data_IF_739198227738
#
_entry.id   IF_739198227738
#
_cell.length_a   1.000
_cell.length_b   1.000
_cell.length_c   1.000
_cell.angle_alpha   90.00
_cell.angle_beta   90.00
_cell.angle_gamma   90.00
#
_symmetry.space_group_name_H-M   'P 1'
#
loop_
_entity.id
_entity.type
_entity.pdbx_description
1 polymer ?
#
# COMPACT_ATOMS: atom_id res chain seq x y z
N UNK A 1 9.49 -2.67 -16.19
CA UNK A 1 9.44 -2.51 -15.00
C UNK A 1 9.94 -4.20 -14.64
N UNK A 2 11.07 -3.86 -13.88
CA UNK A 2 12.04 -5.10 -13.54
C UNK A 2 10.92 -5.70 -12.51
N UNK A 3 10.42 -6.95 -12.44
CA UNK A 3 10.27 -7.86 -10.84
C UNK A 3 11.26 -8.62 -11.15
N UNK A 4 11.82 -9.15 -10.09
CA UNK A 4 12.95 -10.45 -9.70
C UNK A 4 11.96 -11.37 -9.01
N UNK A 5 11.56 -12.48 -9.21
CA UNK A 5 11.27 -13.66 -7.96
C UNK A 5 12.82 -14.20 -7.97
N UNK A 6 12.78 -14.26 -6.87
CA UNK A 6 14.62 -15.39 -5.92
C UNK A 6 13.53 -16.33 -5.25
N UNK A 7 14.39 -17.23 -5.93
CA UNK A 7 13.95 -18.87 -4.65
C UNK A 7 15.20 -18.90 -4.18
N UNK A 8 15.34 -19.07 -3.16
CA UNK A 8 16.83 -20.05 -2.53
C UNK A 8 16.19 -20.33 -0.84
N UNK A 9 17.57 -20.82 -0.10
CA UNK A 9 17.40 -21.32 1.03
C UNK A 9 17.89 -20.41 2.02
N UNK A 10 17.39 -20.51 3.95
CA UNK A 10 18.20 -19.21 4.25
C UNK A 10 19.84 -20.01 5.06
N UNK A 11 20.49 -19.80 4.74
CA UNK A 11 21.85 -20.26 5.08
C UNK A 11 22.34 -19.78 6.42
N UNK A 12 22.13 -18.41 6.47
CA UNK A 12 22.66 -17.76 7.71
C UNK A 12 21.47 -16.48 7.83
N UNK A 13 21.62 -16.25 9.37
CA UNK A 13 20.73 -14.63 9.44
C UNK A 13 21.54 -13.63 10.61
N UNK A 14 21.67 -12.66 9.87
CA UNK A 14 22.94 -11.93 10.18
C UNK A 14 22.32 -10.40 10.91
N UNK A 15 21.89 -10.30 11.93
CA UNK A 15 20.95 -8.72 12.73
C UNK A 15 19.52 -8.73 12.05
N UNK A 16 20.02 -7.88 10.77
CA UNK A 16 18.70 -7.40 9.94
C UNK A 16 18.73 -7.56 8.48
N UNK A 17 19.22 -8.59 8.31
CA UNK A 17 19.80 -9.10 7.31
C UNK A 17 19.75 -11.12 7.09
N UNK A 18 19.41 -11.72 5.68
CA UNK A 18 19.18 -13.08 5.93
C UNK A 18 20.25 -12.91 4.54
N UNK A 19 21.15 -14.01 4.57
CA UNK A 19 22.37 -15.02 3.42
C UNK A 19 21.53 -15.71 2.75
N UNK A 20 20.91 -15.46 1.78
CA UNK A 20 19.97 -16.72 0.58
C UNK A 20 20.96 -17.15 -0.45
N UNK A 21 20.91 -18.58 -0.63
CA UNK A 21 21.77 -19.16 -1.12
C UNK A 21 20.44 -19.45 -2.47
N UNK A 22 20.73 -19.24 -3.64
CA UNK A 22 20.23 -19.24 -4.82
C UNK A 22 21.23 -20.22 -5.31
N UNK A 23 20.76 -21.70 -5.89
CA UNK A 23 21.51 -22.20 -6.58
C UNK A 23 22.80 -22.38 -5.99
N UNK A 24 24.15 -21.76 -6.95
CA UNK A 24 25.67 -21.55 -6.73
C UNK A 24 25.93 -20.35 -6.32
N UNK A 25 24.61 -18.83 -6.30
CA UNK A 25 25.23 -17.91 -5.75
C UNK A 25 24.60 -17.75 -4.58
N UNK A 26 25.08 -16.92 -3.44
CA UNK A 26 25.16 -16.08 -2.20
C UNK A 26 24.60 -14.67 -2.32
N UNK A 27 23.52 -14.14 -1.88
CA UNK A 27 22.98 -12.91 -1.92
C UNK A 27 22.62 -12.72 -0.61
N UNK A 28 22.49 -11.59 -0.17
CA UNK A 28 22.26 -11.05 0.71
C UNK A 28 21.50 -9.89 1.11
N UNK A 29 20.12 -10.10 1.71
CA UNK A 29 18.78 -9.50 1.51
C UNK A 29 18.53 -8.62 3.21
N UNK A 30 18.53 -7.66 3.20
CA UNK A 30 17.77 -6.94 4.51
C UNK A 30 16.23 -7.08 4.67
N UNK A 31 16.04 -7.55 5.44
CA UNK A 31 15.07 -8.00 6.15
C UNK A 31 14.10 -7.50 7.04
N UNK A 32 12.91 -6.94 7.53
CA UNK A 32 12.71 -6.14 8.15
C UNK A 32 12.32 -7.05 9.85
N UNK A 33 12.66 -6.60 10.92
CA UNK A 33 12.85 -7.67 12.04
C UNK A 33 12.03 -8.22 12.32
N UNK A 34 10.62 -8.06 12.66
CA UNK A 34 9.39 -8.66 12.56
C UNK A 34 9.50 -9.74 11.71
N UNK A 35 9.59 -10.05 10.54
CA UNK A 35 9.46 -11.10 9.56
C UNK A 35 11.07 -11.80 10.07
N UNK A 36 12.00 -11.39 10.38
CA UNK A 36 12.92 -12.33 10.58
C UNK A 36 12.85 -13.20 12.22
N UNK A 37 11.65 -12.73 13.13
CA UNK A 37 11.68 -13.58 13.87
C UNK A 37 11.16 -14.89 13.60
N UNK A 38 10.36 -14.75 12.65
CA UNK A 38 9.70 -16.32 12.62
C UNK A 38 10.40 -16.79 10.81
N UNK A 39 11.79 -16.30 10.45
CA UNK A 39 12.43 -17.06 9.60
C UNK A 39 14.03 -17.82 10.76
N UNK A 40 14.08 -19.14 9.93
CA UNK A 40 15.10 -19.98 10.66
C UNK A 40 16.46 -20.36 9.36
N UNK A 41 17.63 -20.80 9.78
CA UNK A 41 18.30 -21.14 8.97
C UNK A 41 17.60 -23.11 8.26
N UNK A 42 17.79 -23.06 6.83
CA UNK A 42 17.39 -23.77 6.47
C UNK A 42 15.68 -24.08 6.14
N UNK A 43 15.28 -22.58 6.23
CA UNK A 43 13.81 -23.11 5.30
C UNK A 43 14.12 -22.17 3.99
N UNK A 44 13.58 -22.66 3.06
CA UNK A 44 12.99 -22.23 1.64
C UNK A 44 12.28 -21.05 2.02
N UNK A 45 12.62 -19.49 1.62
CA UNK A 45 11.99 -18.94 0.84
C UNK A 45 11.77 -18.37 -0.17
N UNK A 46 10.90 -17.38 -1.11
CA UNK A 46 10.25 -16.69 -2.40
C UNK A 46 10.79 -15.50 -1.81
N UNK A 47 11.62 -14.83 -2.15
CA UNK A 47 11.70 -13.15 -2.46
C UNK A 47 10.69 -12.58 -3.59
N UNK A 48 10.21 -11.68 -3.53
CA UNK A 48 9.45 -10.50 -4.59
C UNK A 48 10.39 -9.37 -4.36
N UNK A 49 11.24 -9.08 -5.83
CA UNK A 49 11.41 -7.94 -5.50
C UNK A 49 11.17 -7.04 -6.66
N UNK A 50 11.09 -6.04 -6.55
CA UNK A 50 10.55 -4.82 -7.42
C UNK A 50 11.49 -3.27 -7.29
N UNK A 51 12.36 -3.07 -8.24
CA UNK A 51 13.37 -1.81 -8.02
C UNK A 51 14.33 -2.26 -6.91
N UNK A 52 15.08 -3.63 -7.33
CA UNK A 52 15.56 -4.04 -5.98
C UNK A 52 15.43 -3.75 -4.56
N UNK A 53 13.78 -3.63 -4.24
CA UNK A 53 13.23 -3.78 -2.80
C UNK A 53 12.42 -5.01 -2.18
N UNK A 54 12.80 -5.57 -1.50
CA UNK A 54 11.75 -6.64 -0.82
C UNK A 54 10.53 -5.70 -0.70
N UNK A 55 9.26 -6.65 -1.80
CA UNK A 55 8.03 -6.15 -1.37
C UNK A 55 7.11 -7.36 -0.80
N UNK A 56 7.43 -8.56 -1.00
CA UNK A 56 6.33 -9.33 -0.24
C UNK A 56 8.14 -11.04 -0.41
N UNK A 57 7.55 -11.40 0.84
CA UNK A 57 8.04 -12.73 1.43
C UNK A 57 7.37 -13.76 1.25
N UNK A 58 7.67 -15.13 1.22
CA UNK A 58 6.91 -16.28 1.04
C UNK A 58 7.89 -17.32 1.45
N UNK A 59 7.40 -17.66 2.97
CA UNK A 59 7.94 -19.24 3.58
C UNK A 59 7.41 -20.29 3.58
N UNK A 60 8.12 -20.95 2.31
CA UNK A 60 7.74 -21.95 1.63
C UNK A 60 7.81 -23.05 2.33
N UNK A 61 8.99 -23.26 3.60
CA UNK A 61 8.78 -24.32 4.62
C UNK A 61 7.63 -24.34 5.50
N UNK A 62 7.10 -23.07 6.11
CA UNK A 62 6.26 -22.87 6.79
C UNK A 62 4.58 -22.08 6.30
N UNK A 63 4.76 -22.29 5.08
CA UNK A 63 3.35 -21.89 3.92
C UNK A 63 2.62 -20.37 4.41
N UNK A 64 3.71 -19.21 5.10
CA UNK A 64 3.60 -18.44 5.59
C UNK A 64 4.09 -17.28 4.93
N UNK A 65 2.60 -16.44 4.58
CA UNK A 65 2.87 -15.09 3.48
C UNK A 65 3.14 -13.63 4.53
N UNK A 66 4.63 -13.20 4.10
CA UNK A 66 5.03 -11.77 5.00
C UNK A 66 4.67 -10.81 3.90
N UNK A 67 4.10 -9.86 4.20
CA UNK A 67 3.83 -8.86 3.47
C UNK A 67 5.25 -7.70 4.24
N UNK A 68 6.01 -7.65 3.51
CA UNK A 68 7.18 -6.33 3.67
C UNK A 68 7.17 -5.01 3.43
N UNK A 69 6.06 -4.91 2.86
CA UNK A 69 5.34 -3.12 3.04
C UNK A 69 4.87 -2.51 4.20
N UNK A 70 5.63 -1.73 4.69
CA UNK A 70 5.67 -0.60 6.16
C UNK A 70 4.06 -0.57 6.56
N UNK A 71 2.77 -0.86 5.46
CA UNK A 71 1.58 -1.00 6.31
C UNK A 71 0.79 -2.12 6.58
N UNK A 72 1.45 -3.03 5.97
CA UNK A 72 0.61 -4.49 6.13
C UNK A 72 1.19 -5.44 7.56
N UNK A 73 1.94 -4.45 8.70
CA UNK A 73 2.49 -4.58 9.88
C UNK A 73 1.23 -4.17 10.62
N UNK A 74 0.45 -3.77 10.56
CA UNK A 74 -0.72 -2.78 11.41
C UNK A 74 -1.98 -3.67 11.24
N UNK A 75 -2.39 -4.84 11.65
CA UNK A 75 -4.10 -5.44 11.70
C UNK A 75 -4.65 -4.55 11.75
N UNK A 76 -4.43 -3.64 13.00
CA UNK A 76 -5.41 -2.65 13.83
C UNK A 76 -6.02 -2.05 13.11
N UNK A 77 -4.85 -1.16 12.02
CA UNK A 77 -4.93 -0.14 10.70
C UNK A 77 -6.39 -1.03 9.44
N UNK A 78 -6.18 -2.16 9.27
CA UNK A 78 -6.73 -2.77 9.04
C UNK A 78 -8.34 -3.00 8.82
N UNK A 79 -8.80 -3.34 10.30
CA UNK A 79 -9.61 -3.83 11.29
C UNK A 79 -10.78 -2.24 10.91
N UNK A 80 -10.04 -1.02 11.36
CA UNK A 80 -10.53 0.03 11.53
C UNK A 80 -10.94 0.85 10.46
N UNK A 81 -10.55 0.64 9.16
CA UNK A 81 -9.79 1.13 7.76
C UNK A 81 -10.97 2.15 7.78
N UNK A 82 -12.27 1.27 7.97
CA UNK A 82 -13.35 2.03 7.33
C UNK A 82 -13.68 3.23 8.14
N UNK A 83 -13.28 3.12 8.92
CA UNK A 83 -13.99 4.01 10.51
C UNK A 83 -13.12 5.05 10.71
N UNK A 84 -11.53 4.86 10.19
CA UNK A 84 -10.57 6.12 9.72
C UNK A 84 -10.82 7.26 8.65
N UNK A 85 -11.41 5.90 7.89
CA UNK A 85 -11.89 6.98 6.04
C UNK A 85 -12.85 8.06 6.49
N UNK A 86 -14.02 7.39 7.58
CA UNK A 86 -15.24 8.28 7.69
C UNK A 86 -14.64 9.48 8.71
N UNK A 87 -13.92 9.35 9.79
CA UNK A 87 -13.15 9.99 10.55
C UNK A 87 -12.44 11.65 9.35
N UNK A 88 -11.41 10.99 8.59
CA UNK A 88 -10.55 11.43 7.83
C UNK A 88 -11.36 12.02 7.27
N UNK A 89 -12.55 12.10 6.53
CA UNK A 89 -13.61 12.48 5.46
C UNK A 89 -13.92 13.61 6.40
N UNK A 90 -14.62 13.33 7.13
CA UNK A 90 -15.46 14.38 8.01
C UNK A 90 -14.68 15.30 8.30
N UNK A 91 -13.21 15.10 8.69
CA UNK A 91 -12.31 16.43 9.18
C UNK A 91 -11.88 17.21 7.98
N UNK A 92 -11.57 16.57 6.74
CA UNK A 92 -11.28 17.03 5.28
C UNK A 92 -12.59 17.79 4.76
N UNK A 93 -13.64 17.79 5.55
CA UNK A 93 -14.83 18.48 5.04
C UNK A 93 -15.21 20.25 5.82
N UNK A 94 -14.24 20.01 6.74
CA UNK A 94 -13.95 21.26 7.59
C UNK A 94 -13.92 22.21 6.86
N UNK A 95 -14.57 23.28 6.64
CA UNK A 95 -13.84 24.63 5.63
C UNK A 95 -12.71 24.88 6.54
N UNK A 96 -11.95 25.92 5.32
CA UNK A 96 -9.84 26.24 5.87
C UNK A 96 -9.26 25.20 6.08
N UNK A 97 -9.20 24.29 7.12
CA UNK A 97 -8.88 23.25 7.75
C UNK A 97 -8.63 22.26 6.98
N UNK A 98 -9.82 22.03 6.29
CA UNK A 98 -10.05 20.64 5.13
C UNK A 98 -9.30 20.41 4.57
N UNK A 99 -8.69 21.71 3.70
CA UNK A 99 -7.06 21.93 2.00
C UNK A 99 -6.77 21.40 2.42
N UNK A 100 -5.46 22.06 3.69
CA UNK A 100 -5.00 21.30 4.09
C UNK A 100 -4.22 20.31 4.70
N UNK A 101 -5.40 19.61 5.30
CA UNK A 101 -5.63 18.33 5.79
C UNK A 101 -5.50 17.22 4.70
N UNK A 102 -6.70 17.28 3.88
CA UNK A 102 -6.94 16.78 2.38
C UNK A 102 -5.75 16.43 1.65
N UNK A 103 -4.58 17.60 1.10
CA UNK A 103 -3.47 17.55 1.13
C UNK A 103 -2.37 16.53 1.18
N UNK A 104 -2.69 16.95 2.65
CA UNK A 104 -1.27 15.87 3.45
C UNK A 104 -1.78 14.38 3.13
N UNK A 105 -2.89 14.56 3.52
CA UNK A 105 -3.49 12.98 3.13
C UNK A 105 -3.29 12.36 2.09
N UNK A 106 -3.66 12.85 1.05
CA UNK A 106 -3.13 12.43 -0.36
C UNK A 106 -2.05 12.22 -0.83
N UNK A 107 -0.47 13.16 0.11
CA UNK A 107 0.53 13.36 -0.77
C UNK A 107 1.44 12.00 0.46
N UNK A 108 0.69 11.86 1.24
CA UNK A 108 0.84 10.52 2.50
C UNK A 108 0.62 9.67 1.53
N UNK A 109 -0.91 8.90 0.89
CA UNK A 109 -1.51 8.07 -0.03
C UNK A 109 -0.49 7.76 -1.35
N UNK A 110 -0.01 9.01 -1.35
CA UNK A 110 0.48 8.78 -3.06
C UNK A 110 1.88 8.37 -2.46
N UNK A 111 3.02 8.79 -1.43
CA UNK A 111 4.02 8.55 -1.56
C UNK A 111 4.16 6.81 -1.14
N UNK A 112 3.33 6.68 -0.22
CA UNK A 112 2.53 5.26 0.08
C UNK A 112 2.81 4.43 -1.21
N UNK A 113 2.21 4.75 -2.16
CA UNK A 113 1.50 4.22 -3.19
C UNK A 113 2.66 4.37 -4.27
N UNK A 114 3.64 4.92 -4.32
CA UNK A 114 5.29 5.32 -5.06
C UNK A 114 5.83 4.25 -4.42
N UNK A 115 5.94 3.74 -3.35
CA UNK A 115 7.18 2.20 -2.71
C UNK A 115 6.33 0.99 -3.56
N UNK A 116 4.97 1.39 -3.66
CA UNK A 116 4.63 -0.25 -3.93
C UNK A 116 4.41 -0.24 -5.41
N UNK A 117 4.23 0.44 -6.57
CA UNK A 117 3.83 0.62 -7.96
C UNK A 117 3.78 1.96 -8.09
N UNK A 118 4.26 2.64 -9.13
CA UNK A 118 4.42 3.81 -9.94
C UNK A 118 2.53 3.65 -10.82
N UNK A 119 2.30 2.32 -11.10
CA UNK A 119 1.12 2.52 -11.90
C UNK A 119 0.19 2.39 -10.82
N UNK A 120 -0.04 2.17 -9.57
CA UNK A 120 -0.94 1.73 -8.48
C UNK A 120 -0.87 4.04 -7.63
N UNK A 121 0.64 4.36 -7.53
CA UNK A 121 1.01 6.11 -7.39
C UNK A 121 0.16 6.66 -8.19
N UNK A 122 0.18 6.24 -9.87
CA UNK A 122 -0.74 7.02 -10.63
C UNK A 122 -2.03 6.69 -10.93
N UNK A 123 -2.66 5.50 -10.42
CA UNK A 123 -4.07 5.61 -10.42
C UNK A 123 -4.40 6.60 -9.25
N UNK A 124 -4.11 6.26 -8.06
CA UNK A 124 -4.26 6.91 -6.45
C UNK A 124 -4.38 8.02 -7.10
N UNK A 125 -2.96 9.10 -7.59
CA UNK A 125 -2.80 10.14 -7.87
C UNK A 125 -4.09 10.46 -9.00
N UNK A 126 -4.83 10.01 -9.84
CA UNK A 126 -5.66 10.54 -10.52
C UNK A 126 -7.41 10.38 -10.20
N UNK A 127 -7.02 9.28 -9.23
CA UNK A 127 -8.39 9.15 -8.58
C UNK A 127 -8.76 10.86 -7.51
N UNK A 128 -7.30 10.93 -6.88
CA UNK A 128 -7.17 12.15 -5.79
C UNK A 128 -7.77 13.93 -6.86
N UNK A 129 -6.93 13.92 -7.90
CA UNK A 129 -7.00 14.87 -8.61
C UNK A 129 -8.31 15.43 -9.16
N UNK A 130 -8.97 13.73 -9.79
CA UNK A 130 -10.72 13.97 -10.18
C UNK A 130 -11.44 14.70 -8.67
N UNK A 131 -10.94 13.45 -8.00
CA UNK A 131 -12.00 13.64 -6.50
C UNK A 131 -11.38 15.98 -5.95
N UNK A 132 -10.50 16.39 -6.52
CA UNK A 132 -10.08 17.44 -5.64
C UNK A 132 -11.40 18.50 -6.66
N UNK A 133 -11.22 17.93 -7.73
CA UNK A 133 -11.72 19.21 -9.30
C UNK A 133 -13.13 19.25 -8.76
N UNK A 134 -14.14 17.92 -8.26
CA UNK A 134 -15.42 18.00 -8.17
C UNK A 134 -15.42 18.79 -6.71
N UNK A 135 -14.67 18.39 -5.70
CA UNK A 135 -14.78 18.86 -4.24
C UNK A 135 -14.82 20.35 -4.49
N UNK A 136 -14.06 21.08 -5.42
CA UNK A 136 -14.12 22.49 -5.55
C UNK A 136 -15.02 23.03 -6.40
N UNK A 137 -15.03 22.60 -7.33
CA UNK A 137 -16.53 23.32 -7.82
C UNK A 137 -18.10 22.77 -7.13
N UNK A 138 -17.98 21.56 -6.23
CA UNK A 138 -19.04 21.32 -5.93
C UNK A 138 -19.14 22.38 -4.41
N UNK A 139 -18.33 22.04 -3.32
CA UNK A 139 -18.34 22.88 -2.24
C UNK A 139 -18.51 24.60 -2.65
N UNK A 140 -17.63 24.89 -3.89
CA UNK A 140 -17.82 26.49 -4.11
C UNK A 140 -19.59 26.40 -4.28
N UNK A 141 -20.24 25.78 -5.24
CA UNK A 141 -21.63 26.05 -5.97
C UNK A 141 -22.39 25.78 -4.49
N UNK A 142 -22.30 24.62 -3.34
CA UNK A 142 -23.24 25.00 -2.65
C UNK A 142 -23.53 25.72 -1.10
N UNK A 143 -21.69 26.40 -1.26
CA UNK A 143 -21.08 27.33 0.12
C UNK A 143 -21.77 28.78 -1.08
N UNK A 144 -22.29 28.67 -2.05
CA UNK A 144 -22.37 30.54 -2.36
C UNK A 144 -24.02 30.49 -2.70
N UNK A 145 -24.68 28.71 -2.74
CA UNK A 145 -25.73 29.12 -2.67
C UNK A 145 -26.00 28.80 -1.12
N UNK A 146 -25.56 29.26 -0.20
CA UNK A 146 -26.28 29.16 1.51
C UNK A 146 -26.04 27.60 2.31
N UNK A 147 -26.04 26.63 1.06
CA UNK A 147 -26.11 25.47 1.67
C UNK A 147 -24.91 24.54 2.60
N UNK A 148 -24.83 25.31 3.72
CA UNK A 148 -23.42 24.68 4.29
C UNK A 148 -23.56 23.44 4.61
N UNK A 149 -24.46 22.97 5.30
CA UNK A 149 -24.85 21.68 5.65
C UNK A 149 -24.68 20.23 4.44
N UNK A 150 -25.52 21.06 3.46
CA UNK A 150 -25.74 19.94 2.33
C UNK A 150 -23.75 20.29 1.44
N UNK A 151 -23.31 20.94 1.65
CA UNK A 151 -21.66 20.82 0.81
C UNK A 151 -20.76 20.13 2.03
N UNK A 152 -21.03 20.37 3.31
CA UNK A 152 -20.70 19.61 4.51
C UNK A 152 -20.59 18.03 3.82
N UNK A 153 -21.72 17.66 4.04
CA UNK A 153 -21.75 15.93 4.15
C UNK A 153 -21.86 15.88 2.22
N UNK A 154 -21.91 16.60 1.07
CA UNK A 154 -21.35 15.59 0.19
C UNK A 154 -19.51 16.17 -0.25
N UNK A 155 -19.41 16.96 0.48
CA UNK A 155 -17.94 17.10 0.64
C UNK A 155 -17.16 15.32 1.01
N UNK A 156 -17.81 15.08 2.30
CA UNK A 156 -17.47 13.83 2.92
C UNK A 156 -17.81 13.01 2.43
N UNK A 157 -18.95 12.87 1.90
CA UNK A 157 -19.34 11.32 0.84
C UNK A 157 -18.00 11.32 0.13
N UNK A 158 -17.60 12.27 -1.11
CA UNK A 158 -16.65 12.11 -2.37
C UNK A 158 -15.47 12.16 -1.33
N UNK A 159 -15.18 12.87 -0.46
CA UNK A 159 -13.44 12.35 0.27
C UNK A 159 -13.55 10.78 0.47
N UNK A 160 -14.72 10.19 1.50
CA UNK A 160 -14.97 9.14 1.63
C UNK A 160 -15.04 7.66 0.53
N UNK A 161 -15.46 8.76 -0.40
CA UNK A 161 -15.65 7.28 -1.82
C UNK A 161 -14.20 7.38 -2.48
N UNK A 162 -13.75 8.39 -2.36
CA UNK A 162 -12.23 8.07 -3.19
C UNK A 162 -11.22 7.72 -1.96
N UNK A 163 -11.25 7.87 -0.85
CA UNK A 163 -10.17 7.03 0.20
C UNK A 163 -10.42 5.67 -0.18
N UNK A 164 -12.00 5.15 0.07
CA UNK A 164 -12.41 3.55 -0.51
C UNK A 164 -11.66 2.91 -1.57
N UNK A 165 -12.22 3.73 -2.63
CA UNK A 165 -11.66 3.64 -4.02
C UNK A 165 -10.22 3.35 -3.96
N UNK A 166 -8.90 4.36 -3.09
CA UNK A 166 -7.85 4.07 -3.49
C UNK A 166 -7.31 2.98 -2.81
N UNK A 167 -7.93 3.13 -1.28
CA UNK A 167 -7.57 1.60 -0.56
C UNK A 167 -8.14 0.19 -0.83
N UNK A 168 -9.09 0.40 -2.07
CA UNK A 168 -9.42 -0.48 -3.40
C UNK A 168 -8.46 -1.17 -4.67
N UNK A 169 -7.88 -0.23 -5.02
CA UNK A 169 -6.74 -0.03 -5.82
C UNK A 169 -5.58 -0.65 -5.21
N UNK A 170 -4.96 -0.50 -3.80
CA UNK A 170 -3.40 -0.64 -3.02
C UNK A 170 -4.18 -2.18 -2.61
N UNK A 171 -5.59 -2.93 -2.37
CA UNK A 171 -5.63 -3.93 -2.11
C UNK A 171 -5.61 -5.10 -3.61
N UNK A 172 -5.98 -4.54 -4.35
CA UNK A 172 -6.20 -5.30 -5.81
C UNK A 172 -4.77 -5.60 -5.82
N UNK A 173 -3.77 -4.71 -5.91
CA UNK A 173 -2.24 -4.66 -6.13
C UNK A 173 -2.17 -5.80 -5.25
N UNK A 174 -1.70 -5.69 -3.94
CA UNK A 174 -1.24 -6.72 -2.84
C UNK A 174 -1.75 -7.88 -2.90
N UNK A 175 -3.37 -8.17 -3.90
CA UNK A 175 -3.57 -9.44 -3.94
C UNK A 175 -2.80 -9.90 -5.07
N UNK A 176 -2.55 -9.39 -6.27
CA UNK A 176 -1.70 -9.98 -7.13
C UNK A 176 -0.57 -10.01 -7.09
N UNK A 177 0.37 -8.97 -6.39
CA UNK A 177 1.50 -9.27 -6.13
C UNK A 177 1.62 -11.11 -4.82
N UNK A 178 0.68 -10.89 -3.83
CA UNK A 178 0.59 -12.47 -3.35
C UNK A 178 0.12 -13.23 -3.96
N UNK A 179 -0.82 -13.15 -5.18
CA UNK A 179 -0.58 -14.36 -5.93
C UNK A 179 0.69 -14.53 -7.08
N UNK A 180 1.18 -13.49 -7.20
CA UNK A 180 2.63 -13.65 -7.89
C UNK A 180 3.61 -14.88 -6.98
N UNK A 181 3.50 -14.44 -5.98
CA UNK A 181 4.63 -15.28 -5.08
C UNK A 181 4.83 -16.57 -4.96
N UNK A 182 2.83 -16.63 -4.64
CA UNK A 182 2.91 -18.18 -4.01
C UNK A 182 2.26 -18.62 -5.59
N UNK A 183 2.51 -18.70 -6.40
CA UNK A 183 2.32 -19.42 -7.86
C UNK A 183 3.63 -19.09 -8.43
N UNK A 184 4.37 -18.46 -8.17
CA UNK A 184 6.23 -18.69 -8.50
C UNK A 184 6.01 -18.29 -10.46
N UNK A 185 4.90 -17.57 -10.54
CA UNK A 185 4.99 -16.68 -11.82
C UNK A 185 5.04 -15.61 -11.89
N UNK A 186 5.64 -14.81 -12.42
CA UNK A 186 5.72 -13.63 -12.38
C UNK A 186 4.41 -13.73 -13.80
N UNK A 187 3.37 -12.98 -13.45
CA UNK A 187 2.04 -12.36 -14.01
C UNK A 187 2.63 -11.29 -15.07
N UNK A 188 2.83 -11.90 -16.22
CA UNK A 188 2.98 -10.74 -17.23
C UNK A 188 2.14 -9.66 -17.14
N UNK A 189 2.33 -8.32 -17.08
CA UNK A 189 1.72 -7.31 -17.31
C UNK A 189 1.17 -6.90 -18.80
N UNK A 190 -0.02 -7.66 -19.26
CA UNK A 190 -0.71 -6.99 -20.58
C UNK A 190 -1.33 -5.58 -19.80
#
# INVERSE_FOLDING_TARGET
MEKKLLIGEIEKIQWNSVVLKCGDTREVFDIPADVLLHLKTGHVVRLLLRKQRLVRLFNVSTQTLYETDFFAHKPLLRKYQTFLFIVAAAVCSIPAVGVILSMIFFATLMGVSFRRSEKVALKVALTSAVTGLIYISLAGYLLMSGYYLAAFIACSLLIFIALKSAGTIQNKEARKLDQEILTGRLLAHT
#
